data_IF_991044866385
#
_entry.id   IF_991044866385
#
_cell.length_a   1.000
_cell.length_b   1.000
_cell.length_c   1.000
_cell.angle_alpha   90.00
_cell.angle_beta   90.00
_cell.angle_gamma   90.00
#
_symmetry.space_group_name_H-M   'P 1'
#
loop_
_entity.id
_entity.type
_entity.pdbx_description
1 polymer ?
#
# COMPACT_ATOMS: atom_id res chain seq x y z
N UNK A 1 -84.52 3.74 43.11
CA UNK A 1 -85.08 4.08 42.25
C UNK A 1 -83.37 4.53 41.11
N UNK A 2 -83.13 3.56 40.68
CA UNK A 2 -83.21 3.76 38.72
C UNK A 2 -82.42 5.03 38.42
N UNK A 3 -81.65 5.26 37.53
CA UNK A 3 -81.44 4.51 36.41
C UNK A 3 -79.82 4.84 36.06
N UNK A 4 -79.24 4.11 34.88
CA UNK A 4 -77.97 4.25 34.73
C UNK A 4 -77.85 4.90 33.27
N UNK A 5 -76.80 5.85 33.18
CA UNK A 5 -76.47 5.82 31.86
C UNK A 5 -75.26 5.26 31.77
N UNK A 6 -74.89 3.97 30.98
CA UNK A 6 -73.69 3.59 30.43
C UNK A 6 -73.36 4.38 29.27
N UNK A 7 -71.83 4.44 29.30
CA UNK A 7 -71.10 4.60 28.15
C UNK A 7 -69.55 4.10 27.90
N UNK A 8 -69.42 3.59 26.92
CA UNK A 8 -68.31 2.55 26.88
C UNK A 8 -67.14 3.02 26.01
N UNK A 9 -66.02 2.43 26.39
CA UNK A 9 -64.73 2.13 25.32
C UNK A 9 -63.91 3.21 25.35
N UNK A 10 -62.65 3.16 25.84
CA UNK A 10 -61.68 1.98 25.30
C UNK A 10 -59.86 2.17 25.63
N UNK A 11 -59.37 1.14 25.81
CA UNK A 11 -57.79 0.96 26.36
C UNK A 11 -57.04 1.36 25.02
N UNK A 12 -56.08 2.26 25.59
CA UNK A 12 -54.86 2.56 24.03
C UNK A 12 -53.68 1.19 25.03
N UNK A 13 -53.08 0.97 23.92
CA UNK A 13 -52.41 -0.18 24.11
C UNK A 13 -50.96 0.41 24.18
N UNK A 14 -50.01 -0.15 25.25
CA UNK A 14 -48.80 0.25 25.03
C UNK A 14 -48.00 -0.16 23.82
N UNK A 15 -47.78 1.02 22.97
CA UNK A 15 -46.60 0.74 21.94
C UNK A 15 -45.44 1.11 21.37
N UNK A 16 -44.68 -0.20 22.24
CA UNK A 16 -43.43 -0.75 22.08
C UNK A 16 -42.64 0.09 21.25
N UNK A 17 -41.68 1.62 21.72
CA UNK A 17 -40.52 2.03 21.11
C UNK A 17 -39.12 1.52 21.26
N UNK A 18 -39.52 -0.28 20.58
CA UNK A 18 -38.00 -0.38 20.66
C UNK A 18 -37.10 -1.22 19.13
N UNK A 19 -37.51 -0.06 18.16
CA UNK A 19 -37.18 -0.63 17.04
C UNK A 19 -35.88 0.92 16.35
N UNK A 20 -36.06 1.56 17.29
CA UNK A 20 -35.31 3.23 16.70
C UNK A 20 -33.89 2.69 16.92
N UNK A 21 -33.44 2.45 18.53
CA UNK A 21 -32.07 2.25 18.62
C UNK A 21 -31.44 1.29 18.31
N UNK A 22 -31.90 0.20 18.18
CA UNK A 22 -31.11 -0.89 17.15
C UNK A 22 -30.61 -1.32 15.68
N UNK A 23 -31.14 -0.04 15.41
CA UNK A 23 -31.09 0.28 13.88
C UNK A 23 -29.52 1.41 13.86
N UNK A 24 -29.50 2.80 15.01
CA UNK A 24 -28.30 3.12 15.62
C UNK A 24 -27.26 2.42 15.68
N UNK A 25 -27.30 1.28 16.86
CA UNK A 25 -26.24 0.46 17.17
C UNK A 25 -25.34 -0.37 16.10
N UNK A 26 -26.13 -1.09 14.99
CA UNK A 26 -25.34 -1.49 14.04
C UNK A 26 -25.16 -0.94 12.89
N UNK A 27 -25.35 0.43 12.30
CA UNK A 27 -24.79 1.44 11.76
C UNK A 27 -23.75 1.70 12.37
N UNK A 28 -23.49 2.23 13.83
CA UNK A 28 -22.04 2.25 14.67
C UNK A 28 -20.67 1.47 14.36
N UNK A 29 -21.42 0.01 14.95
CA UNK A 29 -20.66 -1.19 14.71
C UNK A 29 -20.35 -1.33 13.48
N UNK A 30 -21.08 -1.02 11.82
CA UNK A 30 -20.57 -1.26 10.85
C UNK A 30 -19.45 -0.62 10.35
N UNK A 31 -18.91 1.15 11.00
CA UNK A 31 -18.00 1.90 10.95
C UNK A 31 -16.52 1.27 11.45
N UNK A 32 -16.37 0.32 12.21
CA UNK A 32 -15.48 0.04 13.16
C UNK A 32 -14.47 -0.88 12.84
N UNK A 33 -14.50 -0.91 11.94
CA UNK A 33 -12.60 -1.52 11.26
C UNK A 33 -12.47 -0.95 9.81
N UNK A 34 -12.28 0.24 10.14
CA UNK A 34 -11.02 0.15 9.38
C UNK A 34 -9.42 0.31 9.13
N UNK A 35 -9.11 -0.66 9.22
CA UNK A 35 -7.83 -1.36 9.22
C UNK A 35 -6.92 -0.47 8.57
N UNK A 36 -6.20 0.36 8.90
CA UNK A 36 -5.42 1.61 8.41
C UNK A 36 -4.12 0.70 8.30
N UNK A 37 -3.68 0.38 6.78
CA UNK A 37 -2.56 -0.01 6.06
C UNK A 37 -1.57 1.29 6.44
N UNK A 38 -0.60 1.19 7.05
CA UNK A 38 0.69 2.06 6.97
C UNK A 38 1.30 2.19 5.57
N UNK A 39 1.32 3.07 4.97
CA UNK A 39 1.74 3.31 3.96
C UNK A 39 3.32 4.64 3.43
N UNK A 40 4.66 4.09 2.63
CA UNK A 40 5.62 5.29 3.05
C UNK A 40 5.76 4.39 1.30
N UNK A 41 6.65 6.24 0.60
CA UNK A 41 7.40 5.78 -0.63
C UNK A 41 8.75 6.18 0.14
N UNK A 42 9.49 5.69 -0.91
CA UNK A 42 10.93 6.31 -0.86
C UNK A 42 11.79 5.77 -2.45
N UNK A 43 12.46 6.70 -2.55
CA UNK A 43 13.20 6.92 -4.17
C UNK A 43 14.56 5.52 -4.28
N UNK A 44 14.23 5.19 -5.31
CA UNK A 44 15.39 4.13 -5.66
C UNK A 44 16.37 4.23 -5.50
N UNK A 45 17.96 3.67 -5.36
CA UNK A 45 18.82 4.14 -5.66
C UNK A 45 19.87 4.60 -4.47
N UNK A 46 18.69 5.00 -3.41
CA UNK A 46 19.40 5.93 -2.28
C UNK A 46 20.35 4.87 -1.38
N UNK A 47 20.98 6.11 -0.85
CA UNK A 47 22.00 5.03 0.16
C UNK A 47 21.63 3.71 1.22
N UNK A 48 22.47 3.28 1.55
CA UNK A 48 22.23 2.42 2.49
C UNK A 48 21.92 3.69 3.94
N UNK A 49 21.32 3.01 4.65
CA UNK A 49 21.00 4.03 6.07
C UNK A 49 20.42 5.70 5.69
N UNK A 50 19.46 5.28 5.00
CA UNK A 50 18.28 6.53 4.17
C UNK A 50 17.10 5.97 5.08
N UNK A 51 16.97 7.31 5.63
CA UNK A 51 15.06 6.98 6.42
C UNK A 51 13.91 7.17 5.23
N UNK A 52 13.48 6.03 6.20
CA UNK A 52 12.00 5.99 4.66
C UNK A 52 10.60 6.39 5.95
N UNK A 53 10.69 6.11 6.82
CA UNK A 53 9.92 7.03 8.16
C UNK A 53 9.71 6.45 9.34
N UNK A 54 8.99 6.93 10.22
CA UNK A 54 9.19 6.47 11.60
C UNK A 54 7.93 6.11 11.72
N UNK A 55 7.93 4.43 11.73
CA UNK A 55 6.42 3.52 12.40
C UNK A 55 6.29 3.54 13.45
N UNK A 56 7.34 4.25 14.60
CA UNK A 56 6.56 3.97 16.24
C UNK A 56 5.92 4.96 16.88
N UNK A 57 6.02 6.38 15.78
CA UNK A 57 5.46 7.67 16.08
C UNK A 57 3.61 7.08 15.00
N UNK A 58 4.11 6.67 13.84
CA UNK A 58 2.65 6.40 13.08
C UNK A 58 1.36 5.47 13.53
N UNK A 59 2.22 4.59 14.34
CA UNK A 59 1.44 3.22 14.98
C UNK A 59 1.51 3.88 17.02
N UNK A 60 1.87 5.13 17.10
CA UNK A 60 1.25 5.82 18.40
C UNK A 60 2.62 4.74 19.25
N UNK A 61 3.16 4.28 19.31
CA UNK A 61 4.29 3.61 19.85
C UNK A 61 5.77 4.26 20.51
N UNK A 62 6.20 4.23 21.73
CA UNK A 62 7.03 4.57 22.32
C UNK A 62 7.85 3.95 22.52
N UNK A 63 8.80 4.28 23.09
CA UNK A 63 10.19 3.64 22.73
C UNK A 63 10.64 2.65 23.84
N UNK A 64 10.07 2.90 25.07
CA UNK A 64 10.09 1.55 25.94
C UNK A 64 9.16 1.11 25.38
N UNK A 65 8.33 0.85 24.67
CA UNK A 65 7.22 -0.95 24.11
C UNK A 65 7.44 -1.07 22.79
N UNK A 66 8.85 -0.21 22.48
CA UNK A 66 9.71 -1.16 21.17
C UNK A 66 10.56 -2.20 21.79
N UNK A 67 11.31 -2.02 22.70
CA UNK A 67 11.82 -2.79 23.42
C UNK A 67 11.64 -3.98 24.36
N UNK A 68 10.52 -3.70 24.69
CA UNK A 68 9.67 -4.51 26.31
C UNK A 68 8.73 -5.33 25.12
N UNK A 69 8.73 -5.20 24.20
CA UNK A 69 7.79 -5.71 22.78
C UNK A 69 8.46 -6.54 22.08
N UNK A 70 9.68 -5.95 21.78
CA UNK A 70 10.76 -6.77 20.63
C UNK A 70 10.16 -6.60 19.42
N UNK A 71 9.66 -5.07 19.22
CA UNK A 71 9.21 -4.44 18.05
C UNK A 71 10.52 -4.78 16.69
N UNK A 72 10.17 -5.29 15.72
CA UNK A 72 10.95 -6.17 14.70
C UNK A 72 9.80 -6.15 13.23
N UNK A 73 10.41 -5.86 12.02
CA UNK A 73 10.25 -6.48 10.93
C UNK A 73 10.32 -7.93 10.75
N UNK A 74 9.31 -8.53 10.03
CA UNK A 74 9.65 -10.04 9.66
C UNK A 74 10.00 -9.67 8.36
N UNK A 75 11.32 -10.37 8.33
CA UNK A 75 11.97 -10.58 6.96
C UNK A 75 11.91 -12.10 6.16
N UNK A 76 11.48 -11.91 5.30
CA UNK A 76 11.34 -13.62 4.74
C UNK A 76 12.46 -14.33 3.89
N UNK A 77 13.57 -13.15 3.85
CA UNK A 77 15.12 -13.35 3.26
C UNK A 77 15.86 -13.62 3.72
N UNK A 78 17.63 -13.70 3.54
CA UNK A 78 18.55 -13.24 4.36
C UNK A 78 19.36 -12.10 3.66
N UNK A 79 18.60 -11.55 3.06
CA UNK A 79 19.16 -9.99 2.81
C UNK A 79 17.87 -8.84 2.38
N UNK A 80 17.46 -8.82 3.38
CA UNK A 80 15.93 -7.42 3.68
C UNK A 80 16.33 -6.22 3.10
N UNK A 81 15.56 -6.07 2.11
CA UNK A 81 15.60 -4.43 1.26
C UNK A 81 15.48 -3.27 2.96
N UNK A 82 14.74 -3.83 3.73
CA UNK A 82 14.51 -2.58 4.88
C UNK A 82 14.77 -2.88 6.09
N UNK A 83 15.12 -2.36 7.00
CA UNK A 83 15.21 -2.78 8.76
C UNK A 83 14.56 -1.37 9.42
N UNK A 84 14.49 -1.60 10.76
CA UNK A 84 13.77 -1.00 11.75
C UNK A 84 14.46 -0.71 13.12
N UNK A 85 15.14 0.34 13.12
CA UNK A 85 15.70 0.43 14.43
C UNK A 85 15.32 0.59 15.50
N UNK A 86 15.15 -0.53 16.60
CA UNK A 86 14.49 -1.30 17.75
C UNK A 86 14.39 0.14 18.94
N UNK A 87 15.51 0.99 18.44
CA UNK A 87 15.44 1.56 19.65
C UNK A 87 14.56 3.78 19.62
N UNK A 88 14.44 3.94 18.45
CA UNK A 88 13.68 4.67 17.85
C UNK A 88 12.64 4.30 16.73
N UNK A 89 12.39 3.21 16.40
CA UNK A 89 11.17 2.68 15.56
C UNK A 89 11.03 3.02 13.78
N UNK A 90 12.36 4.00 13.92
CA UNK A 90 12.27 4.77 12.59
C UNK A 90 12.83 3.28 11.20
N UNK A 91 12.31 3.35 9.67
CA UNK A 91 12.54 2.39 9.03
C UNK A 91 13.72 2.74 8.28
N UNK A 92 14.70 1.92 8.20
CA UNK A 92 15.54 2.55 7.45
C UNK A 92 16.23 1.78 6.11
N UNK A 93 16.52 1.90 4.89
CA UNK A 93 17.12 1.41 4.01
C UNK A 93 18.22 0.22 4.30
N UNK A 94 18.51 -0.82 3.97
CA UNK A 94 19.64 -1.68 4.31
C UNK A 94 20.64 -2.06 3.51
N UNK A 95 20.00 -2.00 2.16
CA UNK A 95 20.94 -2.04 1.11
C UNK A 95 20.35 -1.14 -0.11
N UNK A 96 21.20 -0.76 -1.14
CA UNK A 96 20.47 0.21 -2.30
C UNK A 96 19.61 -0.73 -3.00
N UNK A 97 18.37 0.31 -3.42
CA UNK A 97 17.60 -0.69 -3.96
C UNK A 97 17.32 -0.40 -5.38
N UNK A 98 17.67 -0.87 -6.01
CA UNK A 98 17.53 -1.09 -7.69
C UNK A 98 15.86 -1.32 -7.76
N UNK A 99 15.12 -0.73 -8.61
CA UNK A 99 13.70 -0.85 -9.08
C UNK A 99 13.38 -2.11 -9.94
N UNK A 100 14.70 -1.95 -11.31
CA UNK A 100 14.40 -2.59 -12.55
C UNK A 100 14.80 -4.29 -11.52
N UNK A 101 15.51 -4.52 -11.12
CA UNK A 101 16.01 -5.52 -10.29
C UNK A 101 14.80 -6.14 -9.15
N UNK A 102 14.32 -5.02 -8.11
CA UNK A 102 13.31 -5.57 -7.70
C UNK A 102 11.26 -5.92 -7.98
N UNK A 103 11.24 -5.38 -9.00
CA UNK A 103 10.09 -4.99 -9.36
C UNK A 103 9.98 -5.10 -11.27
N UNK A 104 11.03 -5.17 -11.95
CA UNK A 104 10.61 -5.61 -13.27
C UNK A 104 9.87 -5.72 -14.23
N UNK A 105 8.85 -5.80 -13.83
CA UNK A 105 7.74 -6.21 -14.51
C UNK A 105 6.34 -4.90 -14.08
N UNK A 106 6.54 -4.38 -13.00
CA UNK A 106 5.37 -3.96 -12.43
C UNK A 106 5.60 -2.52 -12.53
N UNK A 107 4.40 -1.69 -13.17
CA UNK A 107 4.05 -0.19 -12.92
C UNK A 107 4.34 0.48 -11.49
N UNK A 108 3.75 -0.55 -10.65
CA UNK A 108 3.91 0.40 -9.16
C UNK A 108 4.74 -1.00 -8.42
N UNK A 109 5.81 -0.55 -7.59
CA UNK A 109 6.60 -1.01 -7.05
C UNK A 109 6.23 -1.26 -5.62
N UNK A 110 5.54 -1.59 -4.63
CA UNK A 110 5.00 -2.10 -3.72
C UNK A 110 5.57 -3.29 -2.89
N UNK A 111 6.40 -2.65 -1.67
CA UNK A 111 7.15 -4.05 -0.95
C UNK A 111 6.30 -3.87 0.64
N UNK A 112 5.59 -5.42 0.41
CA UNK A 112 5.06 -5.08 1.54
C UNK A 112 5.46 -5.58 2.83
N UNK A 113 6.03 -5.07 3.81
CA UNK A 113 6.22 -5.22 5.19
C UNK A 113 5.56 -5.81 6.36
N UNK A 114 5.73 -7.06 6.69
CA UNK A 114 4.93 -6.84 8.35
C UNK A 114 5.92 -6.73 9.70
N UNK A 115 5.13 -5.83 10.15
CA UNK A 115 5.85 -5.52 11.58
C UNK A 115 5.46 -6.27 13.00
N UNK A 116 5.94 -6.74 14.19
CA UNK A 116 5.55 -7.80 14.67
C UNK A 116 6.69 -6.97 16.10
N UNK A 117 4.76 -6.90 17.27
CA UNK A 117 5.20 -6.85 18.74
C UNK A 117 4.67 -8.28 19.40
N UNK A 118 5.75 -8.24 20.46
CA UNK A 118 5.15 -9.77 21.41
C UNK A 118 4.61 -9.16 22.59
N UNK A 119 4.11 -10.17 23.14
CA UNK A 119 3.18 -10.32 24.08
C UNK A 119 2.43 -8.90 24.87
N UNK A 120 1.19 -8.82 24.07
CA UNK A 120 0.19 -9.63 23.08
C UNK A 120 1.00 -9.48 21.57
N UNK A 121 1.14 -10.49 20.91
CA UNK A 121 0.79 -10.71 19.42
C UNK A 121 0.07 -9.45 18.55
N UNK A 122 0.66 -8.55 17.98
CA UNK A 122 0.54 -7.64 16.91
C UNK A 122 1.15 -8.01 15.93
N UNK A 123 0.63 -7.34 14.85
CA UNK A 123 0.85 -7.52 13.29
C UNK A 123 0.18 -6.37 12.82
N UNK A 124 1.48 -5.39 12.40
CA UNK A 124 1.21 -4.36 11.29
C UNK A 124 1.77 -4.57 9.60
N UNK A 125 0.77 -4.30 8.87
CA UNK A 125 1.06 -4.53 7.35
C UNK A 125 1.36 -3.28 7.11
N UNK A 126 2.89 -2.97 6.25
CA UNK A 126 3.25 -1.52 6.02
C UNK A 126 3.50 -1.99 4.71
N UNK A 127 3.02 -0.69 3.95
CA UNK A 127 3.71 -1.10 2.22
C UNK A 127 5.06 0.10 1.92
N UNK A 128 5.63 -0.23 1.46
CA UNK A 128 6.80 0.76 1.11
C UNK A 128 6.75 0.87 -0.58
N UNK A 129 5.95 1.72 -1.44
CA UNK A 129 6.50 2.29 -2.56
C UNK A 129 8.05 2.97 -2.89
N UNK A 130 8.30 2.24 -3.91
CA UNK A 130 9.82 2.37 -4.63
C UNK A 130 9.53 3.39 -5.66
N UNK A 131 9.53 4.58 -5.63
CA UNK A 131 9.75 5.39 -6.92
C UNK A 131 10.71 5.42 -7.37
N UNK A 132 10.13 5.06 -8.83
CA UNK A 132 11.04 5.14 -10.41
C UNK A 132 11.90 6.31 -10.02
N UNK A 133 13.17 6.50 -10.86
CA UNK A 133 13.70 7.27 -11.04
C UNK A 133 13.87 7.05 -12.81
N UNK A 134 14.45 8.24 -13.65
CA UNK A 134 15.18 8.28 -14.52
C UNK A 134 16.51 7.93 -15.04
N UNK A 135 17.04 6.52 -14.60
CA UNK A 135 18.77 6.59 -14.49
C UNK A 135 19.43 5.31 -15.76
N UNK A 136 18.03 4.97 -16.53
CA UNK A 136 18.52 4.35 -17.63
C UNK A 136 18.05 5.20 -18.97
N UNK A 137 18.35 4.82 -20.10
CA UNK A 137 18.25 5.37 -21.43
C UNK A 137 17.76 4.40 -22.20
N UNK A 138 16.73 4.50 -23.41
CA UNK A 138 16.26 4.03 -24.33
C UNK A 138 17.61 3.29 -25.34
N UNK A 139 17.37 2.07 -25.18
CA UNK A 139 18.42 1.01 -25.95
C UNK A 139 18.00 0.52 -27.12
N UNK A 140 18.26 0.64 -27.96
CA UNK A 140 18.00 -0.26 -29.85
C UNK A 140 19.04 -1.66 -29.06
N UNK A 141 17.84 -2.69 -29.37
CA UNK A 141 18.79 -4.26 -29.52
C UNK A 141 19.66 -4.71 -30.65
N UNK A 142 19.62 -3.84 -32.00
CA UNK A 142 20.65 -3.65 -32.60
C UNK A 142 21.50 -2.36 -32.70
N UNK A 143 22.31 -2.04 -32.85
CA UNK A 143 23.76 -1.07 -32.70
C UNK A 143 23.17 -0.40 -34.08
N UNK A 144 23.34 -1.09 -35.32
CA UNK A 144 22.81 -0.53 -36.52
C UNK A 144 22.25 -1.51 -37.22
N UNK A 145 21.08 -0.83 -37.59
CA UNK A 145 20.08 -1.28 -38.99
C UNK A 145 20.43 -0.96 -40.20
N UNK A 146 21.08 -2.70 -41.20
CA UNK A 146 20.85 -1.77 -42.46
C UNK A 146 19.34 -2.51 -43.01
N UNK A 147 18.92 -1.81 -43.74
CA UNK A 147 17.35 -1.94 -44.80
C UNK A 147 18.03 -1.53 -46.25
N UNK A 148 17.83 -3.37 -46.69
CA UNK A 148 17.64 -3.27 -48.16
C UNK A 148 15.63 -2.87 -48.72
N UNK A 149 16.07 -1.68 -49.78
CA UNK A 149 15.09 -1.56 -50.14
C UNK A 149 14.69 -1.16 -51.54
N UNK A 150 13.95 -2.00 -52.13
CA UNK A 150 13.64 -2.70 -53.92
C UNK A 150 13.50 -0.91 -54.61
N UNK A 151 14.40 -0.52 -55.34
CA UNK A 151 13.88 0.80 -56.38
C UNK A 151 12.68 0.61 -56.71
N UNK A 152 11.81 -0.44 -56.72
CA UNK A 152 10.45 -0.63 -57.57
C UNK A 152 9.34 0.10 -56.27
N UNK A 153 9.66 0.24 -55.09
CA UNK A 153 9.18 0.32 -54.25
C UNK A 153 8.29 1.66 -54.56
N UNK A 154 7.01 1.68 -53.52
CA UNK A 154 6.12 2.66 -54.41
C UNK A 154 6.21 3.71 -52.73
N UNK A 155 5.77 5.15 -53.55
CA UNK A 155 6.05 6.21 -52.17
C UNK A 155 5.05 5.73 -51.57
N UNK A 156 5.57 6.13 -50.35
CA UNK A 156 4.38 5.85 -48.61
C UNK A 156 4.40 4.44 -48.37
N UNK A 157 5.73 4.09 -49.10
CA UNK A 157 5.50 2.59 -48.27
C UNK A 157 6.13 2.68 -47.02
N UNK A 158 6.01 1.70 -45.72
CA UNK A 158 7.05 1.78 -44.37
C UNK A 158 7.93 0.57 -44.33
N UNK A 159 8.73 0.88 -43.27
CA UNK A 159 9.31 -0.32 -42.89
C UNK A 159 9.77 -0.06 -41.71
N UNK A 160 9.45 -1.85 -40.77
CA UNK A 160 9.42 -1.46 -39.57
C UNK A 160 10.58 -1.56 -39.14
N UNK A 161 10.93 -0.95 -38.21
CA UNK A 161 12.15 -0.86 -37.17
C UNK A 161 12.33 -1.32 -36.07
N UNK A 162 13.19 -1.89 -35.01
CA UNK A 162 12.60 -2.88 -33.79
C UNK A 162 12.66 -1.41 -33.09
N UNK A 163 11.68 -1.58 -31.88
CA UNK A 163 11.64 -0.34 -31.15
C UNK A 163 12.83 -0.22 -30.27
N UNK A 164 13.15 0.66 -29.25
CA UNK A 164 14.24 1.11 -28.50
C UNK A 164 13.73 0.46 -26.98
N UNK A 165 14.60 0.09 -26.48
CA UNK A 165 13.80 -0.68 -25.02
C UNK A 165 13.89 0.31 -23.80
N UNK A 166 13.48 0.79 -22.70
CA UNK A 166 13.86 1.34 -21.41
C UNK A 166 13.39 0.73 -20.40
N UNK A 167 13.95 -0.09 -19.54
CA UNK A 167 13.83 -0.34 -18.55
C UNK A 167 12.78 -0.14 -17.21
N UNK A 168 13.46 1.60 -17.49
CA UNK A 168 12.30 2.14 -15.98
C UNK A 168 11.00 1.82 -16.47
N UNK A 169 9.94 2.69 -15.59
CA UNK A 169 8.37 2.64 -15.58
C UNK A 169 7.78 3.77 -15.91
N UNK A 170 6.57 3.86 -15.78
CA UNK A 170 5.39 4.58 -16.30
C UNK A 170 5.82 5.90 -17.07
N UNK A 171 6.18 6.98 -16.95
CA UNK A 171 6.88 7.98 -17.52
C UNK A 171 8.42 8.33 -17.83
N UNK A 172 9.12 7.28 -17.30
CA UNK A 172 10.14 6.88 -17.49
C UNK A 172 10.20 6.32 -18.86
N UNK A 173 9.82 5.59 -18.73
CA UNK A 173 9.83 4.00 -20.04
C UNK A 173 9.68 5.01 -21.72
N UNK A 174 10.28 4.19 -22.28
CA UNK A 174 9.32 4.66 -24.17
C UNK A 174 8.80 3.10 -24.73
#
# INVERSE_FOLDING_TARGET
>A
MRSELIMEQRGLEKRMVTGRFTRCALAVLLWSVASAQLRYSISEEVNEGAVVGNMAKDLGLDKNTLKTRKYRVVSGGADPLFSVNENDGVLYVSRKIDREEVCAQSSVCLIDLKTVLENPLEVHNVGVEVLDINDHAPSFPEKEKALEVSESVPAGARFQLKPAKDPDSSLFSV
#
